data_IF_667431046863
#
_entry.id   IF_667431046863
#
_cell.length_a   1.000
_cell.length_b   1.000
_cell.length_c   1.000
_cell.angle_alpha   90.00
_cell.angle_beta   90.00
_cell.angle_gamma   90.00
#
_symmetry.space_group_name_H-M   'P 1'
#
loop_
_entity.id
_entity.type
_entity.pdbx_description
1 polymer ?
#
# COMPACT_ATOMS: atom_id res chain seq x y z
N UNK A 1 12.52 13.18 15.34
CA UNK A 1 13.73 12.95 14.78
C UNK A 1 12.61 11.98 13.85
N UNK A 2 12.57 11.53 12.48
CA UNK A 2 11.98 10.89 11.55
C UNK A 2 13.47 9.76 10.99
N UNK A 3 13.38 8.35 12.21
CA UNK A 3 14.60 7.23 11.95
C UNK A 3 14.68 6.70 10.38
N UNK A 4 15.97 6.92 10.13
CA UNK A 4 16.21 6.34 8.52
C UNK A 4 15.65 5.20 8.40
N UNK A 5 14.77 4.75 7.19
CA UNK A 5 14.75 3.37 7.20
C UNK A 5 16.14 2.75 6.24
N UNK A 6 16.66 1.36 6.09
CA UNK A 6 17.90 1.55 5.54
C UNK A 6 17.15 0.68 4.52
N UNK A 7 16.27 1.06 3.55
CA UNK A 7 15.49 1.03 2.03
C UNK A 7 16.34 1.53 1.12
N UNK A 8 16.71 0.70 -0.14
CA UNK A 8 17.48 1.42 -1.15
C UNK A 8 16.44 2.33 -2.17
N UNK A 9 15.65 2.50 -2.01
CA UNK A 9 14.33 3.22 -2.77
C UNK A 9 13.23 3.45 -2.44
N UNK A 10 12.20 3.87 -3.28
CA UNK A 10 10.52 4.00 -2.76
C UNK A 10 9.76 2.14 -2.97
N UNK A 11 9.43 1.62 -1.58
CA UNK A 11 8.39 0.83 -1.82
C UNK A 11 6.75 0.71 -1.26
N UNK A 12 5.89 0.78 -2.62
CA UNK A 12 4.39 0.94 -2.08
C UNK A 12 3.54 -0.17 -2.35
N UNK A 13 3.72 -0.57 -1.19
CA UNK A 13 2.58 -1.78 -1.42
C UNK A 13 1.16 -1.55 -1.25
N UNK A 14 0.08 -1.56 -2.52
CA UNK A 14 -1.37 -0.82 -2.29
C UNK A 14 -2.15 -2.15 -2.53
N UNK A 15 -3.39 -2.24 -1.99
CA UNK A 15 -3.87 -3.16 -1.59
C UNK A 15 -5.59 -2.91 -2.65
N UNK A 16 -5.56 -3.54 -3.96
CA UNK A 16 -6.82 -3.49 -4.83
C UNK A 16 -7.05 -1.71 -5.61
N UNK A 17 -6.01 -1.66 -6.54
CA UNK A 17 -5.87 -0.50 -6.74
C UNK A 17 -6.91 -0.48 -7.81
N UNK A 18 -7.56 0.20 -8.08
CA UNK A 18 -8.62 0.62 -9.17
C UNK A 18 -9.28 1.96 -9.04
N UNK A 19 -8.66 2.79 -8.68
CA UNK A 19 -9.57 4.40 -9.16
C UNK A 19 -8.42 5.66 -8.07
N UNK A 20 -7.97 6.16 -9.03
CA UNK A 20 -6.46 7.23 -8.63
C UNK A 20 -6.66 7.70 -6.86
N UNK A 21 -5.64 7.55 -6.29
CA UNK A 21 -5.62 7.53 -4.79
C UNK A 21 -5.11 8.97 -4.61
N UNK A 22 -5.85 10.10 -4.15
CA UNK A 22 -5.91 11.19 -4.14
C UNK A 22 -4.63 11.26 -2.93
N UNK A 23 -4.61 10.93 -2.01
CA UNK A 23 -3.71 11.02 -0.81
C UNK A 23 -2.37 9.85 -1.27
N UNK A 24 -2.18 9.09 -1.98
CA UNK A 24 -1.00 8.34 -2.26
C UNK A 24 0.08 8.45 -2.91
N UNK A 25 1.18 8.02 -2.47
CA UNK A 25 2.12 8.29 -3.63
C UNK A 25 2.06 7.00 -4.75
N UNK A 26 0.98 5.66 -4.71
CA UNK A 26 1.47 4.88 -5.63
C UNK A 26 1.11 4.87 -6.74
N UNK A 27 0.28 6.19 -7.47
CA UNK A 27 -0.25 6.72 -8.76
C UNK A 27 1.20 7.04 -9.14
N UNK A 28 2.11 7.49 -8.70
CA UNK A 28 3.39 8.35 -9.01
C UNK A 28 4.71 7.41 -9.62
N UNK A 29 4.35 5.82 -8.85
CA UNK A 29 5.75 5.37 -8.97
C UNK A 29 5.62 4.61 -10.26
N UNK A 30 6.65 4.60 -10.97
CA UNK A 30 6.73 4.08 -12.43
C UNK A 30 7.14 2.57 -12.78
N UNK A 31 7.41 2.18 -11.69
CA UNK A 31 7.58 0.22 -11.76
C UNK A 31 6.83 -0.01 -11.12
N UNK A 32 6.56 -1.09 -11.62
CA UNK A 32 5.57 -2.70 -10.56
C UNK A 32 6.67 -3.70 -10.28
N UNK A 33 6.39 -3.67 -9.02
CA UNK A 33 7.62 -4.97 -8.66
C UNK A 33 6.81 -6.15 -8.82
N UNK A 34 7.67 -7.75 -8.95
CA UNK A 34 6.85 -8.91 -8.82
C UNK A 34 6.69 -8.87 -7.72
N UNK A 35 5.13 -9.94 -7.52
CA UNK A 35 5.09 -10.03 -5.90
C UNK A 35 5.54 -11.69 -5.58
N UNK A 36 6.63 -11.49 -4.80
CA UNK A 36 6.94 -13.29 -4.31
C UNK A 36 5.67 -13.73 -3.46
N UNK A 37 5.80 -15.10 -2.51
CA UNK A 37 5.35 -15.66 -1.97
C UNK A 37 4.88 -14.65 -1.19
N UNK A 38 3.92 -14.89 -0.03
CA UNK A 38 3.34 -14.46 1.16
C UNK A 38 2.83 -13.20 0.92
N UNK A 39 2.89 -12.22 -0.13
CA UNK A 39 2.27 -11.04 -0.36
C UNK A 39 0.64 -11.69 -0.29
N UNK A 40 -0.17 -10.38 -0.50
CA UNK A 40 -1.56 -10.15 -0.52
C UNK A 40 -2.20 -10.50 -2.06
N UNK A 41 -2.82 -11.24 -2.56
CA UNK A 41 -3.18 -11.65 -3.79
C UNK A 41 -3.50 -10.82 -4.84
N UNK A 42 -4.80 -9.52 -4.02
CA UNK A 42 -4.78 -8.58 -4.06
C UNK A 42 -3.91 -7.34 -4.27
N UNK A 43 -2.94 -7.50 -3.80
CA UNK A 43 -1.68 -6.05 -3.59
C UNK A 43 -1.07 -6.18 -4.83
N UNK A 44 -0.76 -4.97 -4.98
CA UNK A 44 -0.03 -4.29 -6.56
C UNK A 44 1.37 -3.56 -5.53
N UNK A 45 2.41 -3.88 -6.41
CA UNK A 45 3.81 -3.19 -5.36
C UNK A 45 4.18 -2.35 -6.54
N UNK A 46 4.77 -1.48 -5.94
CA UNK A 46 5.18 0.01 -6.81
C UNK A 46 6.83 0.05 -6.02
N UNK A 47 7.98 0.96 -6.61
CA UNK A 47 9.12 1.76 -6.75
C UNK A 47 9.34 2.73 -8.02
N UNK A 48 9.67 3.45 -7.08
CA UNK A 48 10.46 4.48 -8.37
C UNK A 48 11.61 4.22 -8.86
N UNK A 49 12.53 3.09 -8.38
CA UNK A 49 13.85 2.71 -9.18
C UNK A 49 13.48 0.89 -9.51
N UNK A 50 13.79 1.28 -10.98
CA UNK A 50 13.92 -0.07 -11.50
C UNK A 50 14.97 -1.33 -10.69
N UNK A 51 14.62 -2.43 -10.60
CA UNK A 51 15.48 -3.53 -10.43
C UNK A 51 16.30 -3.80 -9.16
N UNK A 52 15.17 -2.58 -8.36
CA UNK A 52 15.56 -2.35 -6.83
C UNK A 52 15.42 -4.16 -6.00
N UNK A 53 15.93 -4.66 -5.45
CA UNK A 53 15.31 -5.49 -4.32
C UNK A 53 15.22 -4.58 -2.77
N UNK A 54 14.69 -5.03 -2.91
CA UNK A 54 13.93 -4.80 -1.26
C UNK A 54 14.29 -5.81 -0.52
N UNK A 55 14.69 -5.27 1.22
CA UNK A 55 15.31 -6.45 1.87
C UNK A 55 13.57 -6.98 2.55
N UNK A 56 13.26 -8.44 2.35
CA UNK A 56 12.27 -9.03 1.87
C UNK A 56 11.44 -8.90 4.04
N UNK A 57 13.04 -8.91 5.23
CA UNK A 57 12.26 -9.28 6.16
C UNK A 57 11.87 -8.00 6.43
N UNK A 58 12.24 -6.89 6.42
CA UNK A 58 11.39 -5.37 6.46
C UNK A 58 10.23 -5.34 6.41
N UNK A 59 9.67 -5.62 5.18
CA UNK A 59 8.65 -5.74 4.51
C UNK A 59 7.86 -6.59 4.96
N UNK A 60 8.18 -8.41 5.54
CA UNK A 60 7.29 -9.22 5.65
C UNK A 60 6.74 -8.78 7.24
N UNK A 61 7.71 -8.06 8.28
CA UNK A 61 7.19 -7.54 9.54
C UNK A 61 6.16 -6.79 9.43
N UNK A 62 5.84 -6.55 8.39
CA UNK A 62 4.46 -5.14 8.01
C UNK A 62 3.56 -6.03 7.50
N UNK A 63 3.53 -6.91 6.71
CA UNK A 63 2.43 -7.72 6.19
C UNK A 63 1.42 -8.25 7.17
N UNK A 64 0.84 -8.17 8.30
CA UNK A 64 0.30 -8.86 9.01
C UNK A 64 -0.95 -8.35 8.70
N UNK A 65 -0.92 -6.72 9.02
CA UNK A 65 -2.00 -5.81 8.91
C UNK A 65 -3.19 -6.23 7.94
N UNK A 66 -2.42 -6.59 6.43
CA UNK A 66 -2.77 -6.94 5.23
C UNK A 66 -4.11 -7.98 5.16
N UNK A 67 -3.93 -8.96 6.01
CA UNK A 67 -4.17 -10.45 6.18
C UNK A 67 -5.80 -9.98 6.11
N UNK A 68 -6.69 -8.79 7.08
CA UNK A 68 -7.89 -8.97 7.78
C UNK A 68 -8.93 -8.16 6.42
N UNK A 69 -7.77 -7.41 5.75
CA UNK A 69 -8.44 -6.33 4.62
C UNK A 69 -8.45 -5.38 4.93
N UNK A 70 -8.38 -4.66 6.05
CA UNK A 70 -8.62 -3.10 6.50
C UNK A 70 -7.07 -2.39 6.09
N UNK A 71 -6.48 -2.73 6.13
CA UNK A 71 -5.03 -1.97 5.54
C UNK A 71 -4.79 -1.88 4.26
N UNK A 72 -4.81 -0.86 3.76
CA UNK A 72 -4.68 -0.48 2.68
C UNK A 72 -3.71 -0.02 1.67
N UNK A 73 -2.70 0.43 2.08
CA UNK A 73 -1.29 1.00 1.65
C UNK A 73 -0.15 0.95 2.67
N UNK A 74 0.55 0.12 2.76
CA UNK A 74 1.60 0.20 2.83
C UNK A 74 3.28 1.06 2.10
N UNK A 75 3.44 2.35 2.62
CA UNK A 75 4.70 2.98 2.47
C UNK A 75 5.67 2.86 2.90
N UNK A 76 6.81 2.45 2.34
CA UNK A 76 8.19 2.12 3.21
C UNK A 76 9.76 3.37 1.82
N UNK A 77 10.12 4.18 2.85
CA UNK A 77 10.96 4.99 1.84
C UNK A 77 12.28 5.00 2.90
N UNK A 78 13.22 5.33 2.51
CA UNK A 78 14.47 6.41 3.16
C UNK A 78 13.99 7.13 4.35
N UNK A 79 12.90 7.79 4.24
CA UNK A 79 12.49 8.94 5.58
C UNK A 79 11.66 8.36 6.85
N UNK A 80 11.10 7.22 6.23
CA UNK A 80 10.42 6.25 6.69
C UNK A 80 9.21 5.56 6.60
N UNK A 81 8.25 4.89 7.60
CA UNK A 81 7.15 4.09 7.09
C UNK A 81 5.50 4.80 7.02
N UNK A 82 4.50 4.72 6.67
CA UNK A 82 3.44 5.26 6.60
C UNK A 82 2.77 3.76 5.95
N UNK A 83 1.70 3.59 7.20
CA UNK A 83 0.74 2.51 6.62
C UNK A 83 -0.91 3.22 6.76
N UNK A 84 -1.70 3.03 5.93
CA UNK A 84 -2.63 3.35 5.63
C UNK A 84 -3.90 2.35 6.12
N UNK A 85 -4.94 3.05 6.84
CA UNK A 85 -5.45 1.43 7.48
C UNK A 85 -7.21 1.66 7.63
N UNK A 86 -8.08 1.64 7.13
CA UNK A 86 -9.67 1.51 7.14
C UNK A 86 -10.04 1.20 8.50
N UNK A 87 -10.50 2.58 9.55
CA UNK A 87 -10.75 2.49 11.03
C UNK A 87 -12.34 2.21 11.31
N UNK A 88 -13.36 3.08 10.30
CA UNK A 88 -14.30 3.03 9.73
C UNK A 88 -14.99 3.07 8.80
N UNK A 89 -16.10 2.55 7.80
CA UNK A 89 -16.39 2.96 6.61
C UNK A 89 -17.96 3.73 6.95
N UNK A 90 -18.31 4.35 6.34
CA UNK A 90 -19.91 4.31 6.61
C UNK A 90 -21.07 3.60 5.99
N UNK A 91 -22.20 3.35 6.77
CA UNK A 91 -22.58 2.44 6.27
C UNK A 91 -23.68 2.50 4.93
N UNK A 92 -23.30 1.70 3.90
CA UNK A 92 -23.95 2.39 2.67
C UNK A 92 -25.26 2.60 2.40
N UNK A 93 -26.14 1.55 3.08
CA UNK A 93 -27.64 1.83 3.19
C UNK A 93 -27.91 3.13 3.59
N UNK A 94 -27.28 3.83 4.23
CA UNK A 94 -27.95 4.92 5.12
C UNK A 94 -27.48 6.20 3.74
N UNK A 95 -26.60 6.21 2.97
CA UNK A 95 -26.29 6.82 1.82
C UNK A 95 -26.56 6.85 0.47
N UNK A 96 -27.06 5.88 0.96
CA UNK A 96 -27.47 5.22 -0.82
C UNK A 96 -29.05 5.91 -1.57
N UNK A 97 -29.01 7.30 -1.22
CA UNK A 97 -29.92 8.58 -1.74
C UNK A 97 -29.67 8.52 -2.83
N UNK A 98 -28.81 8.54 -3.52
CA UNK A 98 -28.63 9.07 -4.84
C UNK A 98 -28.16 7.95 -6.36
N UNK A 99 -28.54 7.11 -6.26
CA UNK A 99 -28.79 6.00 -7.00
C UNK A 99 -30.43 6.23 -7.64
N UNK A 100 -31.06 6.81 -7.99
CA UNK A 100 -32.85 6.68 -8.88
C UNK A 100 -31.94 6.71 -10.51
N UNK A 101 -32.12 5.49 -10.84
CA UNK A 101 -32.27 4.93 -12.44
C UNK A 101 -32.95 5.84 -13.34
#
# INVERSE_FOLDING_TARGET
LTEKVAVPAVFDMMMRPGSPTTFSNFDHLDHTLPKAPGFPAEAVLRTDRRGTRFPQGIIAGHLEPFADGRAKELLITPNGVRIVWLLAEAERARYGVFRKA
#
